data_IF_449530919921
#
_entry.id   IF_449530919921
#
_cell.length_a   1.000
_cell.length_b   1.000
_cell.length_c   1.000
_cell.angle_alpha   90.00
_cell.angle_beta   90.00
_cell.angle_gamma   90.00
#
_symmetry.space_group_name_H-M   'P 1'
#
loop_
_entity.id
_entity.type
_entity.pdbx_description
1 polymer ?
#
# COMPACT_ATOMS: atom_id res chain seq x y z
N UNK A 1 -11.86 -70.70 -5.99
CA UNK A 1 -11.58 -69.90 -4.53
C UNK A 1 -10.49 -68.63 -5.13
N UNK A 2 -8.79 -69.46 -5.06
CA UNK A 2 -8.10 -68.83 -5.11
C UNK A 2 -7.72 -67.63 -6.34
N UNK A 3 -8.73 -67.94 -7.01
CA UNK A 3 -8.12 -66.75 -8.42
C UNK A 3 -9.04 -65.46 -8.00
N UNK A 4 -10.37 -65.27 -7.44
CA UNK A 4 -11.57 -64.98 -6.97
C UNK A 4 -10.89 -63.41 -6.65
N UNK A 5 -9.77 -64.22 -5.54
CA UNK A 5 -9.31 -63.40 -4.44
C UNK A 5 -8.13 -62.77 -4.74
N UNK A 6 -7.58 -63.08 -5.66
CA UNK A 6 -6.91 -61.82 -6.13
C UNK A 6 -6.88 -61.00 -7.43
N UNK A 7 -8.18 -61.39 -7.77
CA UNK A 7 -8.66 -60.10 -8.70
C UNK A 7 -9.24 -58.94 -7.71
N UNK A 8 -9.96 -59.75 -6.69
CA UNK A 8 -10.17 -58.56 -5.69
C UNK A 8 -9.49 -57.65 -5.08
N UNK A 9 -8.48 -58.43 -4.57
CA UNK A 9 -7.28 -57.48 -4.17
C UNK A 9 -6.67 -56.77 -4.72
N UNK A 10 -6.38 -56.86 -6.18
CA UNK A 10 -6.05 -55.69 -6.98
C UNK A 10 -6.72 -54.64 -7.69
N UNK A 11 -8.13 -54.87 -7.58
CA UNK A 11 -9.17 -53.95 -7.82
C UNK A 11 -9.36 -53.12 -6.54
N UNK A 12 -9.24 -53.67 -5.73
CA UNK A 12 -9.06 -52.35 -4.26
C UNK A 12 -8.18 -52.05 -4.14
N UNK A 13 -6.28 -52.20 -4.57
CA UNK A 13 -5.53 -51.39 -4.73
C UNK A 13 -5.50 -50.48 -5.47
N UNK A 14 -5.95 -50.51 -6.87
CA UNK A 14 -6.65 -49.52 -7.92
C UNK A 14 -7.59 -48.37 -7.43
N UNK A 15 -8.40 -49.09 -7.18
CA UNK A 15 -9.46 -47.68 -6.36
C UNK A 15 -8.89 -47.03 -5.19
N UNK A 16 -7.70 -47.42 -4.21
CA UNK A 16 -7.18 -46.44 -3.20
C UNK A 16 -6.08 -45.59 -3.81
N UNK A 17 -5.77 -45.97 -5.42
CA UNK A 17 -4.66 -45.21 -6.06
C UNK A 17 -5.22 -43.63 -6.79
N UNK A 18 -6.91 -44.05 -6.81
CA UNK A 18 -7.59 -42.82 -7.29
C UNK A 18 -8.30 -42.30 -6.64
N UNK A 19 -7.95 -42.10 -5.21
CA UNK A 19 -8.48 -41.22 -4.35
C UNK A 19 -7.15 -40.27 -3.59
N UNK A 20 -6.20 -40.82 -3.98
CA UNK A 20 -4.75 -39.66 -4.10
C UNK A 20 -4.80 -38.11 -5.02
N UNK A 21 -5.59 -38.08 -5.26
CA UNK A 21 -5.96 -36.27 -5.81
C UNK A 21 -6.08 -35.49 -4.75
N UNK A 22 -5.09 -34.80 -4.23
CA UNK A 22 -5.36 -34.16 -3.24
C UNK A 22 -5.77 -32.64 -3.99
N UNK A 23 -6.89 -32.16 -3.60
CA UNK A 23 -6.97 -30.77 -3.88
C UNK A 23 -5.84 -29.88 -4.09
N UNK A 24 -5.47 -29.88 -5.54
CA UNK A 24 -4.15 -28.29 -5.48
C UNK A 24 -4.87 -27.16 -4.74
N UNK A 25 -4.54 -26.80 -3.83
CA UNK A 25 -5.06 -25.54 -3.45
C UNK A 25 -4.53 -24.36 -4.70
N UNK A 26 -5.75 -23.42 -4.57
CA UNK A 26 -5.77 -22.79 -5.62
C UNK A 26 -4.52 -22.22 -5.06
N UNK A 27 -3.17 -21.93 -6.21
CA UNK A 27 -2.04 -20.76 -6.66
C UNK A 27 -3.09 -19.58 -6.03
N UNK A 28 -2.31 -18.93 -5.21
CA UNK A 28 -2.66 -17.62 -4.35
C UNK A 28 -2.99 -16.86 -6.34
N UNK A 29 -4.16 -16.76 -6.89
CA UNK A 29 -4.01 -15.64 -7.75
C UNK A 29 -3.80 -14.34 -7.67
N UNK A 30 -2.70 -13.88 -8.69
CA UNK A 30 -2.25 -12.57 -8.34
C UNK A 30 -3.35 -11.84 -9.50
N UNK A 31 -3.31 -10.99 -8.49
CA UNK A 31 -4.52 -9.23 -9.05
C UNK A 31 -3.52 -8.47 -9.24
N UNK A 32 -3.76 -7.68 -10.60
CA UNK A 32 -3.20 -6.58 -11.28
C UNK A 32 -3.46 -5.46 -9.78
N UNK A 33 -4.59 -5.72 -9.21
CA UNK A 33 -5.25 -4.65 -8.34
C UNK A 33 -5.95 -3.62 -8.49
N UNK A 34 -6.93 -2.78 -7.92
CA UNK A 34 -7.26 -1.82 -8.68
C UNK A 34 -6.69 -0.23 -8.58
N UNK A 35 -7.07 0.36 -9.26
CA UNK A 35 -7.07 2.09 -8.68
C UNK A 35 -7.15 2.50 -7.13
N UNK A 36 -6.40 3.55 -7.31
CA UNK A 36 -6.28 4.08 -6.27
C UNK A 36 -6.01 5.51 -5.96
N UNK A 37 -7.29 6.13 -5.23
CA UNK A 37 -7.51 7.59 -4.70
C UNK A 37 -7.23 8.03 -3.67
N UNK A 38 -5.85 9.15 -4.00
CA UNK A 38 -5.51 9.82 -2.41
C UNK A 38 -6.12 11.08 -1.99
N UNK A 39 -6.86 11.61 -0.78
CA UNK A 39 -7.32 12.36 -0.29
C UNK A 39 -5.96 13.28 0.47
N UNK A 40 -6.33 14.12 0.95
CA UNK A 40 -5.54 15.11 2.44
C UNK A 40 -6.84 15.71 2.98
N UNK A 41 -6.35 15.85 4.10
CA UNK A 41 -7.18 16.62 4.89
C UNK A 41 -6.92 17.27 6.30
N UNK A 42 -6.41 18.31 6.29
CA UNK A 42 -6.78 19.86 5.91
C UNK A 42 -6.29 19.68 4.43
N UNK A 43 -6.86 20.61 3.51
CA UNK A 43 -6.33 20.99 2.39
C UNK A 43 -5.17 22.25 2.27
N UNK A 44 -5.21 22.21 4.26
CA UNK A 44 -4.14 23.59 4.13
C UNK A 44 -4.05 23.61 5.98
N UNK A 45 -2.69 23.21 6.20
CA UNK A 45 -2.14 23.41 7.65
C UNK A 45 -1.59 24.60 7.83
N UNK A 46 -1.22 25.42 9.25
CA UNK A 46 -0.89 26.58 9.63
C UNK A 46 0.27 25.89 11.42
N UNK A 47 1.19 24.61 11.24
CA UNK A 47 1.47 24.21 12.36
C UNK A 47 1.90 25.09 13.44
N UNK A 48 2.14 25.66 14.63
CA UNK A 48 2.92 25.89 15.61
C UNK A 48 3.23 25.65 16.25
N UNK A 49 4.86 25.74 16.69
CA UNK A 49 5.48 24.84 17.86
C UNK A 49 5.33 24.19 19.08
N UNK A 50 3.10 24.48 19.35
CA UNK A 50 2.47 23.59 19.69
C UNK A 50 2.45 22.36 19.51
N UNK A 51 2.14 22.33 18.26
CA UNK A 51 2.06 21.21 17.10
C UNK A 51 2.71 20.24 16.58
N UNK A 52 4.19 20.58 16.90
CA UNK A 52 5.44 19.52 16.55
C UNK A 52 5.28 18.23 16.72
N UNK A 53 4.64 17.58 17.83
CA UNK A 53 4.25 16.05 17.83
C UNK A 53 2.85 15.64 17.67
N UNK A 54 1.47 17.04 17.19
CA UNK A 54 0.45 16.60 16.74
C UNK A 54 -0.26 16.54 14.99
N UNK A 55 -0.97 15.77 15.07
CA UNK A 55 -1.23 15.46 13.53
C UNK A 55 -1.95 16.99 12.85
N UNK A 56 -0.99 17.10 11.53
CA UNK A 56 -1.72 18.34 11.37
C UNK A 56 -2.17 18.31 9.85
N UNK A 57 -1.84 17.19 9.43
CA UNK A 57 -2.12 16.42 7.71
C UNK A 57 -2.16 15.14 7.98
N UNK A 58 -3.69 14.34 7.61
CA UNK A 58 -3.97 13.23 7.59
C UNK A 58 -4.32 12.82 5.41
N UNK A 59 -3.57 11.82 5.32
CA UNK A 59 -3.65 11.52 4.01
C UNK A 59 -4.44 9.98 4.11
N UNK A 60 -5.33 9.81 3.27
CA UNK A 60 -6.08 8.56 3.11
C UNK A 60 -6.41 8.38 1.45
N UNK A 61 -6.39 6.80 1.26
CA UNK A 61 -6.08 6.66 0.25
C UNK A 61 -7.35 4.82 0.43
N UNK A 62 -7.78 4.63 -1.28
CA UNK A 62 -8.57 3.40 -1.17
C UNK A 62 -7.72 2.34 -1.37
N UNK A 63 -8.30 1.47 -1.42
CA UNK A 63 -7.70 -0.08 -1.09
C UNK A 63 -7.39 -0.39 -2.89
N UNK A 64 -6.41 -0.90 -3.06
CA UNK A 64 -6.35 -1.79 -4.19
C UNK A 64 -6.77 -2.94 -4.63
N UNK A 65 -7.06 -3.66 -3.68
CA UNK A 65 -7.61 -4.91 -3.31
C UNK A 65 -6.67 -5.88 -4.52
N UNK A 66 -5.43 -6.59 -3.77
CA UNK A 66 -4.83 -7.01 -4.24
C UNK A 66 -5.03 -8.70 -3.55
N UNK A 67 -4.75 -9.53 -4.16
CA UNK A 67 -5.12 -11.16 -3.62
C UNK A 67 -4.33 -11.39 -2.79
N UNK A 68 -3.79 -10.72 -1.57
CA UNK A 68 -3.54 -11.36 -0.47
C UNK A 68 -4.37 -10.66 1.00
N UNK A 69 -3.48 -11.10 1.78
CA UNK A 69 -3.80 -10.13 3.11
C UNK A 69 -3.56 -8.57 2.87
N UNK A 70 -4.58 -7.75 3.15
CA UNK A 70 -4.03 -6.33 3.22
C UNK A 70 -3.13 -5.92 4.33
N UNK A 71 -2.47 -6.55 5.36
CA UNK A 71 -1.85 -6.23 6.15
C UNK A 71 -0.46 -6.44 5.20
N UNK A 72 -0.48 -7.17 4.17
CA UNK A 72 0.69 -7.04 3.30
C UNK A 72 0.86 -5.99 2.11
N UNK A 73 0.01 -5.06 2.16
CA UNK A 73 0.05 -4.12 1.27
C UNK A 73 1.26 -2.95 1.20
N UNK A 74 1.86 -2.72 0.42
CA UNK A 74 2.89 -1.70 0.40
C UNK A 74 2.27 -0.50 -0.06
N UNK A 75 2.45 0.61 0.65
CA UNK A 75 2.41 2.18 0.01
C UNK A 75 3.37 2.94 0.52
N UNK A 76 3.57 3.78 -0.99
CA UNK A 76 4.87 4.65 -0.59
C UNK A 76 4.40 6.22 -0.82
N UNK A 77 4.35 6.88 0.02
CA UNK A 77 3.52 8.25 0.28
C UNK A 77 4.90 9.14 -0.55
N UNK A 78 4.39 9.79 -1.11
CA UNK A 78 5.76 10.76 -2.19
C UNK A 78 4.86 12.30 -1.58
N UNK A 79 5.71 13.46 -1.12
CA UNK A 79 5.42 14.62 -0.96
C UNK A 79 6.66 15.20 -2.05
N UNK A 80 6.14 16.49 -2.78
CA UNK A 80 7.29 17.07 -3.17
C UNK A 80 6.67 18.38 -3.37
N UNK A 81 7.59 19.23 -4.13
CA UNK A 81 6.72 20.88 -4.34
C UNK A 81 5.83 21.08 -5.00
N UNK A 82 4.79 21.32 -5.36
CA UNK A 82 3.75 21.67 -6.59
C UNK A 82 3.99 22.00 -7.46
N UNK A 83 3.98 21.21 -8.81
CA UNK A 83 5.24 21.46 -10.04
C UNK A 83 6.15 21.33 -10.55
N UNK A 84 6.73 20.33 -9.38
CA UNK A 84 7.86 19.42 -9.44
C UNK A 84 7.59 18.52 -10.21
N UNK A 85 6.60 17.60 -10.11
CA UNK A 85 6.56 16.06 -10.85
C UNK A 85 6.85 15.10 -10.04
N UNK A 86 7.15 15.27 -8.89
CA UNK A 86 7.78 14.19 -8.15
C UNK A 86 9.04 13.70 -8.01
N UNK A 87 9.29 14.85 -8.84
CA UNK A 87 11.37 14.46 -9.15
C UNK A 87 12.42 14.24 -8.68
N UNK A 88 11.85 14.91 -7.26
CA UNK A 88 12.76 14.83 -5.66
C UNK A 88 11.81 14.29 -4.53
N UNK A 89 10.89 13.52 -4.45
CA UNK A 89 10.10 13.66 -3.52
C UNK A 89 10.64 13.04 -2.08
N UNK A 90 10.24 13.75 -0.94
CA UNK A 90 10.44 13.01 0.47
C UNK A 90 9.37 11.85 0.32
N UNK A 91 9.75 10.44 0.75
CA UNK A 91 8.78 9.28 0.92
C UNK A 91 8.71 8.50 2.28
N UNK A 92 7.30 8.13 2.53
CA UNK A 92 7.37 7.47 3.99
C UNK A 92 6.65 6.43 3.17
N UNK A 93 7.09 4.98 3.92
CA UNK A 93 6.41 3.45 3.68
C UNK A 93 5.20 3.40 4.80
N UNK A 94 4.81 2.73 4.27
CA UNK A 94 3.28 2.65 5.35
C UNK A 94 2.99 0.99 4.72
N UNK A 95 2.90 0.29 5.53
CA UNK A 95 2.30 -1.06 5.49
C UNK A 95 1.44 -1.35 5.90
N UNK A 96 -0.04 -2.31 5.45
CA UNK A 96 -1.28 -2.60 5.72
C UNK A 96 -2.02 -1.34 6.39
N UNK A 97 -1.95 -0.50 6.57
CA UNK A 97 -2.97 0.71 6.53
C UNK A 97 -3.36 1.75 5.41
N UNK A 98 -4.43 2.05 5.18
CA UNK A 98 -5.29 2.83 4.17
C UNK A 98 -4.92 4.23 4.12
N UNK A 99 -3.67 4.80 5.47
CA UNK A 99 -3.46 6.33 5.35
C UNK A 99 -2.58 6.62 6.59
N UNK A 100 -1.94 7.64 6.01
CA UNK A 100 -0.62 8.48 6.98
C UNK A 100 -0.86 9.68 7.46
N UNK A 101 -0.47 9.88 8.65
CA UNK A 101 -0.65 11.43 8.97
C UNK A 101 0.79 12.07 9.48
N UNK A 102 1.09 12.94 9.04
CA UNK A 102 2.22 14.16 9.46
C UNK A 102 1.66 15.24 10.53
N UNK A 103 2.94 14.78 11.77
CA UNK A 103 3.05 15.85 12.51
C UNK A 103 3.48 17.10 11.96
N UNK A 104 3.56 18.69 12.65
CA UNK A 104 3.99 20.06 12.24
C UNK A 104 5.06 19.49 12.26
N UNK A 105 5.77 18.86 13.27
CA UNK A 105 7.70 18.56 13.37
C UNK A 105 7.99 17.81 12.12
N UNK A 106 7.11 16.74 11.72
CA UNK A 106 7.32 16.32 10.58
C UNK A 106 7.24 17.25 8.97
N UNK A 107 6.53 18.10 9.05
CA UNK A 107 6.26 18.86 7.92
C UNK A 107 7.32 20.08 7.49
N UNK A 108 7.30 20.62 9.13
CA UNK A 108 8.62 21.70 9.05
C UNK A 108 10.19 20.86 8.25
N UNK A 109 10.22 19.81 9.11
CA UNK A 109 11.38 19.27 8.70
C UNK A 109 11.09 18.81 6.95
N UNK A 110 10.35 18.45 6.45
CA UNK A 110 10.01 18.30 4.77
C UNK A 110 9.73 20.05 4.11
N UNK A 111 9.59 20.60 4.25
CA UNK A 111 10.07 22.18 4.00
C UNK A 111 11.21 22.67 4.63
N UNK A 112 12.13 22.54 5.36
CA UNK A 112 13.23 22.80 5.74
C UNK A 112 14.00 22.14 4.26
N UNK A 113 14.02 20.52 4.53
CA UNK A 113 14.88 20.06 3.79
C UNK A 113 14.39 20.38 1.96
N UNK A 114 13.48 20.70 2.07
CA UNK A 114 13.37 21.60 0.38
C UNK A 114 13.97 22.76 0.34
N UNK A 115 14.22 23.51 1.33
CA UNK A 115 15.22 24.84 1.55
C UNK A 115 14.08 26.04 1.44
N UNK A 116 12.62 25.92 1.80
CA UNK A 116 12.03 26.59 2.05
C UNK A 116 11.92 27.85 3.71
N UNK A 117 12.03 29.02 3.64
CA UNK A 117 12.51 29.68 4.87
C UNK A 117 11.18 29.24 5.56
N UNK A 118 11.05 29.49 7.02
CA UNK A 118 10.33 29.39 8.38
C UNK A 118 9.27 31.11 7.70
N UNK A 119 8.29 30.46 8.15
CA UNK A 119 6.93 31.06 7.96
C UNK A 119 6.66 31.19 6.78
N UNK A 120 7.21 30.53 5.23
CA UNK A 120 6.95 30.76 4.15
C UNK A 120 5.49 29.57 3.73
N UNK A 121 4.50 30.40 3.54
CA UNK A 121 3.17 29.36 2.57
C UNK A 121 3.72 28.92 1.84
N UNK A 122 4.10 27.46 1.83
CA UNK A 122 4.31 26.48 0.69
C UNK A 122 3.21 25.27 0.23
N UNK A 123 3.21 25.20 -1.24
CA UNK A 123 2.43 24.59 -2.10
C UNK A 123 3.17 23.08 -2.55
N UNK A 124 2.62 22.24 -1.68
CA UNK A 124 3.70 20.65 -2.02
C UNK A 124 2.42 20.21 -2.43
N UNK A 125 2.38 19.00 -3.53
CA UNK A 125 1.67 18.17 -3.69
C UNK A 125 1.77 16.34 -3.28
N UNK A 126 1.09 15.80 -3.07
CA UNK A 126 1.37 14.11 -2.31
C UNK A 126 0.74 13.34 -3.74
N UNK A 127 1.28 12.20 -3.43
CA UNK A 127 0.66 10.94 -4.33
C UNK A 127 1.06 9.69 -3.80
N UNK A 128 0.62 8.66 -3.45
CA UNK A 128 0.95 7.24 -3.54
C UNK A 128 0.94 6.03 -4.53
N UNK A 129 2.02 5.60 -4.30
CA UNK A 129 2.30 4.30 -4.90
C UNK A 129 1.76 3.06 -4.22
N UNK A 130 1.16 2.55 -4.51
CA UNK A 130 0.41 0.95 -3.56
C UNK A 130 1.28 0.05 -4.30
N UNK A 131 1.82 -1.56 -4.05
CA UNK A 131 2.44 -2.27 -4.48
C UNK A 131 1.79 -3.63 -3.54
N UNK A 132 1.89 -5.04 -3.85
CA UNK A 132 2.65 -5.94 -3.23
C UNK A 132 3.50 -5.19 -2.21
N UNK A 133 4.29 -6.26 -1.12
CA UNK A 133 5.09 -6.26 -0.68
C UNK A 133 6.78 -6.45 -1.25
N UNK A 134 6.88 -6.87 -2.02
CA UNK A 134 7.66 -7.46 -3.20
C UNK A 134 8.03 -6.07 -4.15
N UNK A 135 7.53 -5.09 -4.02
CA UNK A 135 6.79 -4.24 -4.61
C UNK A 135 6.16 -4.45 -6.44
N UNK A 136 5.97 -6.03 -6.44
CA UNK A 136 5.36 -5.99 -7.88
C UNK A 136 3.75 -5.03 -7.54
N UNK A 137 3.36 -5.25 -9.25
CA UNK A 137 2.07 -4.92 -9.46
C UNK A 137 1.83 -3.24 -8.69
N UNK A 138 2.78 -2.17 -9.43
CA UNK A 138 2.65 -1.01 -8.59
C UNK A 138 1.40 0.25 -9.29
N UNK A 139 0.31 0.88 -8.36
CA UNK A 139 -0.50 1.70 -8.43
C UNK A 139 -0.48 2.75 -8.07
N UNK A 140 0.06 3.85 -9.22
CA UNK A 140 -0.02 5.04 -8.93
C UNK A 140 -1.40 5.87 -8.70
N UNK A 141 -1.83 6.77 -7.19
CA UNK A 141 -2.82 7.18 -7.07
C UNK A 141 -2.81 8.81 -8.14
N UNK A 142 -4.12 9.33 -8.02
CA UNK A 142 -4.16 10.71 -8.39
C UNK A 142 -2.88 11.67 -7.30
N UNK A 143 -2.38 12.83 -8.18
CA UNK A 143 -1.94 13.88 -7.27
C UNK A 143 -2.96 14.70 -6.63
N UNK A 144 -2.59 15.03 -4.91
CA UNK A 144 -3.74 16.08 -4.48
C UNK A 144 -2.52 17.12 -3.79
N UNK A 145 -2.86 18.36 -3.99
CA UNK A 145 -2.54 19.72 -3.58
C UNK A 145 -2.63 19.88 -2.25
N UNK A 146 -1.87 20.84 -1.49
CA UNK A 146 -2.27 21.35 -0.60
C UNK A 146 -1.01 22.33 0.21
N UNK A 147 -1.01 22.74 1.35
CA UNK A 147 -0.15 23.94 1.27
C UNK A 147 -0.30 24.10 3.68
N UNK A 148 1.20 24.50 3.44
CA UNK A 148 1.59 24.10 4.72
C UNK A 148 2.01 26.24 4.76
N UNK A 149 1.89 26.66 5.72
CA UNK A 149 2.88 27.70 6.15
C UNK A 149 3.22 28.03 7.66
#
# INVERSE_FOLDING_TARGET
MKKFLKFFSLAAVAILGLAACEKVDDLPYYNLGNDITLSVAPASATPTLADTSSNVLNFTWTSPKYATDTANYKFIIQIDSAGKNFANPTTKTVMGALGASYTGGEMNNILLNYGYALGATVSLEARVVSSYGNNNEQRTSNAVGFTVA
#
